data_IF_369828179905
#
_entry.id   IF_369828179905
#
_cell.length_a   1.000
_cell.length_b   1.000
_cell.length_c   1.000
_cell.angle_alpha   90.00
_cell.angle_beta   90.00
_cell.angle_gamma   90.00
#
_symmetry.space_group_name_H-M   'P 1'
#
loop_
_entity.id
_entity.type
_entity.pdbx_description
1 polymer ?
#
# COMPACT_ATOMS: atom_id res chain seq x y z
N UNK A 1 10.23 5.78 11.62
CA UNK A 1 11.50 6.49 10.66
C UNK A 1 12.37 5.04 10.69
N UNK A 2 12.96 4.32 11.55
CA UNK A 2 13.67 3.41 11.79
C UNK A 2 13.33 2.06 11.07
N UNK A 3 12.19 1.72 10.64
CA UNK A 3 11.90 0.58 10.47
C UNK A 3 11.55 0.57 8.46
N UNK A 4 11.20 1.73 8.05
CA UNK A 4 11.21 1.81 6.30
C UNK A 4 12.65 1.53 5.97
N UNK A 5 13.81 2.06 6.24
CA UNK A 5 14.87 1.71 6.20
C UNK A 5 15.61 -0.06 6.26
N UNK A 6 14.86 -0.24 7.21
CA UNK A 6 15.73 -1.35 7.16
C UNK A 6 14.85 -2.45 6.17
N UNK A 7 13.76 -2.61 5.80
CA UNK A 7 12.73 -3.29 4.70
C UNK A 7 13.71 -2.30 3.57
N UNK A 8 13.96 -1.42 2.86
CA UNK A 8 14.50 -1.06 1.99
C UNK A 8 15.80 -2.13 1.82
N UNK A 9 16.42 -1.87 2.99
CA UNK A 9 18.07 -2.84 2.96
C UNK A 9 17.91 -3.89 2.72
N UNK A 10 16.71 -4.98 3.36
CA UNK A 10 16.67 -6.46 3.15
C UNK A 10 16.42 -6.60 1.79
N UNK A 11 15.49 -5.66 0.97
CA UNK A 11 15.39 -6.01 -0.56
C UNK A 11 16.83 -5.84 -1.44
N UNK A 12 17.45 -5.29 -1.39
CA UNK A 12 18.62 -4.73 -1.58
C UNK A 12 19.80 -5.58 -1.62
N UNK A 13 19.92 -6.64 -0.34
CA UNK A 13 20.59 -7.77 -0.11
C UNK A 13 20.09 -9.40 -0.86
N UNK A 14 18.81 -9.15 -0.80
CA UNK A 14 18.20 -10.16 -1.63
C UNK A 14 18.63 -9.97 -2.86
N UNK A 15 18.28 -8.79 -3.81
CA UNK A 15 18.64 -8.86 -4.95
C UNK A 15 20.04 -8.65 -5.42
N UNK A 16 20.92 -8.63 -4.48
CA UNK A 16 22.50 -9.13 -4.74
C UNK A 16 22.97 -10.50 -5.26
N UNK A 17 22.01 -11.25 -4.18
CA UNK A 17 22.37 -12.97 -4.21
C UNK A 17 21.74 -13.53 -5.16
N UNK A 18 20.71 -12.98 -5.54
CA UNK A 18 19.71 -13.67 -6.84
C UNK A 18 20.20 -13.56 -8.36
N UNK A 19 20.88 -12.71 -8.92
CA UNK A 19 21.64 -11.96 -9.65
C UNK A 19 22.50 -12.70 -10.75
N UNK A 20 23.26 -13.71 -10.13
CA UNK A 20 24.39 -14.48 -11.30
C UNK A 20 23.29 -15.27 -12.29
N UNK A 21 22.37 -15.47 -11.87
CA UNK A 21 21.66 -17.02 -12.45
C UNK A 21 20.49 -16.57 -13.19
N UNK A 22 19.94 -15.22 -13.33
CA UNK A 22 19.01 -14.83 -14.85
C UNK A 22 19.91 -14.05 -15.23
N UNK A 23 19.25 -14.97 -16.82
CA UNK A 23 20.33 -14.71 -18.39
C UNK A 23 19.39 -13.32 -18.74
N UNK A 24 19.82 -12.37 -18.99
CA UNK A 24 19.28 -10.87 -19.22
C UNK A 24 18.18 -10.89 -20.42
N UNK A 25 18.31 -12.12 -20.69
CA UNK A 25 17.22 -12.25 -22.22
C UNK A 25 15.95 -12.94 -22.08
N UNK A 26 15.26 -12.88 -21.01
CA UNK A 26 14.22 -12.87 -20.38
C UNK A 26 13.30 -11.93 -19.14
N UNK A 27 13.73 -10.57 -19.40
CA UNK A 27 12.97 -9.59 -18.84
C UNK A 27 11.95 -9.26 -19.68
N UNK A 28 10.89 -10.00 -19.84
CA UNK A 28 9.68 -9.66 -20.40
C UNK A 28 9.79 -8.06 -19.21
N UNK A 29 9.92 -6.96 -19.87
CA UNK A 29 9.93 -5.64 -19.15
C UNK A 29 8.25 -5.19 -19.10
N UNK A 30 7.18 -5.83 -19.17
CA UNK A 30 6.67 -5.27 -19.23
C UNK A 30 4.95 -5.91 -18.36
N UNK A 31 5.04 -5.30 -17.12
CA UNK A 31 3.37 -5.53 -16.39
C UNK A 31 2.71 -4.80 -17.69
N UNK A 32 1.94 -5.68 -17.93
CA UNK A 32 0.59 -5.38 -18.77
C UNK A 32 -0.05 -3.90 -18.72
N UNK A 33 -0.13 -3.46 -17.66
CA UNK A 33 -0.63 -2.12 -17.10
C UNK A 33 0.44 -0.96 -17.83
N UNK A 34 1.51 -0.99 -17.86
CA UNK A 34 2.93 -0.04 -17.98
C UNK A 34 2.95 -0.09 -19.12
N UNK A 35 2.54 -0.89 -20.28
CA UNK A 35 3.04 -1.09 -21.81
C UNK A 35 1.31 -0.91 -22.29
N UNK A 36 0.30 -0.69 -21.82
CA UNK A 36 -0.88 -0.48 -22.26
C UNK A 36 -1.81 0.82 -21.99
N UNK A 37 -2.54 1.80 -22.41
CA UNK A 37 -3.00 2.15 -21.46
C UNK A 37 -4.22 1.88 -21.06
N UNK A 38 -3.96 2.33 -20.03
CA UNK A 38 -5.46 1.93 -18.78
C UNK A 38 -6.77 1.66 -19.26
N UNK A 39 -7.58 0.60 -19.61
CA UNK A 39 -8.86 0.25 -20.28
C UNK A 39 -9.94 1.11 -19.21
N UNK A 40 -10.57 1.72 -19.73
CA UNK A 40 -11.76 1.80 -19.10
C UNK A 40 -12.40 1.12 -17.64
N UNK A 41 -12.66 0.29 -17.97
CA UNK A 41 -12.99 -0.59 -16.96
C UNK A 41 -12.26 -0.85 -15.73
N UNK A 42 -10.47 -0.19 -15.93
CA UNK A 42 -9.58 -0.55 -15.32
C UNK A 42 -9.47 1.17 -14.55
N UNK A 43 -10.14 1.93 -15.09
CA UNK A 43 -9.91 3.35 -15.19
C UNK A 43 -10.87 3.60 -14.00
N UNK A 44 -12.69 2.93 -13.80
CA UNK A 44 -13.37 3.12 -13.21
C UNK A 44 -13.11 2.44 -11.77
N UNK A 45 -12.54 1.17 -11.80
CA UNK A 45 -11.88 0.32 -10.42
C UNK A 45 -11.31 1.29 -9.59
N UNK A 46 -10.20 1.61 -10.50
CA UNK A 46 -8.93 2.25 -9.76
C UNK A 46 -9.46 3.99 -8.86
N UNK A 47 -10.15 3.95 -9.52
CA UNK A 47 -10.37 5.81 -9.46
C UNK A 47 -11.06 5.84 -7.81
N UNK A 48 -12.03 4.97 -7.45
CA UNK A 48 -12.28 5.57 -6.40
C UNK A 48 -11.49 4.87 -5.33
N UNK A 49 -10.36 4.24 -5.43
CA UNK A 49 -9.09 3.83 -4.56
C UNK A 49 -8.31 5.37 -4.43
N UNK A 50 -8.02 5.65 -5.40
CA UNK A 50 -7.09 6.99 -5.31
C UNK A 50 -7.93 8.57 -4.53
N UNK A 51 -9.30 8.01 -5.01
CA UNK A 51 -10.05 9.40 -4.34
C UNK A 51 -10.23 8.90 -3.30
N UNK A 52 -10.49 7.62 -2.10
CA UNK A 52 -10.49 7.23 -0.69
C UNK A 52 -9.08 8.31 -0.57
N UNK A 53 -7.97 7.88 -1.00
CA UNK A 53 -6.67 8.27 -0.54
C UNK A 53 -6.42 9.91 -0.99
N UNK A 54 -7.44 10.40 -1.59
CA UNK A 54 -6.94 11.93 -2.20
C UNK A 54 -7.08 12.80 -0.46
N UNK A 55 -7.08 12.30 0.91
CA UNK A 55 -7.01 13.40 1.72
C UNK A 55 -5.85 12.88 2.72
N UNK A 56 -4.81 13.81 3.14
CA UNK A 56 -4.01 13.53 4.26
C UNK A 56 -3.66 13.06 5.42
N UNK A 57 -4.84 12.60 6.34
CA UNK A 57 -5.25 12.28 7.37
C UNK A 57 -4.80 10.57 6.69
N UNK A 58 -5.75 10.34 5.61
CA UNK A 58 -6.31 8.84 5.06
C UNK A 58 -4.81 8.09 4.97
N UNK A 59 -4.04 9.27 4.45
CA UNK A 59 -2.68 8.81 3.73
C UNK A 59 -1.83 8.65 4.51
N UNK A 60 -1.57 9.43 5.29
CA UNK A 60 -1.25 8.91 7.19
C UNK A 60 -1.39 7.81 7.47
N UNK A 61 -2.42 7.74 7.79
CA UNK A 61 -3.17 6.70 8.49
C UNK A 61 -3.35 5.52 7.70
N UNK A 62 -2.92 4.99 6.45
CA UNK A 62 -2.56 4.02 5.58
C UNK A 62 -0.91 3.41 5.62
N UNK A 63 -0.51 4.70 5.93
CA UNK A 63 0.95 4.65 6.03
C UNK A 63 1.80 4.25 7.24
N UNK A 64 0.81 4.63 8.41
CA UNK A 64 1.07 4.09 9.65
C UNK A 64 0.84 2.61 9.65
N UNK A 65 -0.51 1.93 9.61
CA UNK A 65 -1.02 0.80 9.27
C UNK A 65 0.37 -0.31 8.70
N UNK A 66 0.08 0.05 6.91
CA UNK A 66 1.41 -0.07 6.52
C UNK A 66 2.93 -0.90 6.70
N UNK A 67 3.21 0.33 7.52
CA UNK A 67 4.51 0.07 8.44
C UNK A 67 4.95 -0.01 9.84
N UNK A 68 3.58 -0.76 10.17
CA UNK A 68 3.36 -0.93 11.47
C UNK A 68 3.99 -2.80 11.86
N UNK A 69 4.35 -2.79 12.96
CA UNK A 69 5.10 -4.62 12.84
C UNK A 69 4.21 -5.43 12.49
N UNK A 70 4.03 -6.53 11.47
CA UNK A 70 3.53 -7.50 10.78
C UNK A 70 2.07 -7.03 10.14
N UNK A 71 2.57 -5.89 9.76
CA UNK A 71 1.33 -4.99 8.75
C UNK A 71 0.16 -5.30 9.36
N UNK A 72 -0.11 -4.74 10.55
CA UNK A 72 -1.73 -4.37 11.16
C UNK A 72 -1.34 -3.51 12.26
N UNK A 73 -2.35 -2.79 12.59
CA UNK A 73 -2.03 -1.69 13.71
C UNK A 73 -3.40 -1.66 14.48
N UNK A 74 -3.40 -1.40 15.60
CA UNK A 74 -4.72 -1.17 16.80
C UNK A 74 -5.60 0.18 16.41
N UNK A 75 -6.38 0.37 16.58
CA UNK A 75 -7.10 1.56 16.84
C UNK A 75 -6.56 2.59 17.76
N UNK A 76 -5.92 1.62 18.75
CA UNK A 76 -5.29 2.79 19.84
C UNK A 76 -4.23 3.02 19.53
N UNK A 77 -3.39 2.26 18.66
CA UNK A 77 -1.92 2.80 18.22
C UNK A 77 -1.85 4.08 17.09
N UNK A 78 -3.31 4.19 16.33
CA UNK A 78 -3.97 5.07 15.27
C UNK A 78 -4.31 6.31 16.45
N UNK A 79 -4.75 6.16 17.02
CA UNK A 79 -5.53 7.31 18.42
C UNK A 79 -3.59 8.19 19.05
N UNK A 80 -2.81 7.16 19.50
CA UNK A 80 -1.47 8.08 20.01
C UNK A 80 -1.28 8.34 18.88
N UNK A 81 -0.95 8.34 17.68
CA UNK A 81 -0.04 8.77 16.42
C UNK A 81 -0.78 10.04 15.99
N UNK A 82 -2.33 10.57 16.37
CA UNK A 82 -2.77 11.37 15.75
C UNK A 82 -3.01 12.80 16.78
N UNK A 83 -3.53 14.04 17.22
CA UNK A 83 -3.45 14.65 17.60
C UNK A 83 -5.31 14.80 17.17
N UNK A 84 -6.01 14.07 16.84
CA UNK A 84 -7.34 14.25 16.72
C UNK A 84 -8.10 13.32 17.79
N UNK A 85 -9.43 13.49 17.73
CA UNK A 85 -10.54 12.84 18.02
C UNK A 85 -11.07 11.24 17.94
N UNK A 86 -10.91 10.74 18.47
CA UNK A 86 -11.25 9.19 18.29
C UNK A 86 -12.70 8.72 16.58
N UNK A 87 -13.64 9.50 17.09
CA UNK A 87 -14.38 9.61 15.86
C UNK A 87 -13.89 10.31 14.75
N UNK A 88 -13.33 11.20 14.61
CA UNK A 88 -12.55 11.43 13.27
C UNK A 88 -11.87 10.36 12.63
N UNK A 89 -10.91 9.78 13.62
CA UNK A 89 -9.83 8.29 13.17
C UNK A 89 -10.94 7.76 12.48
N UNK A 90 -11.80 7.18 13.77
CA UNK A 90 -13.03 6.19 12.95
C UNK A 90 -13.99 6.28 11.68
N UNK A 91 -13.80 7.55 11.55
CA UNK A 91 -14.25 8.48 10.12
C UNK A 91 -13.47 7.94 9.07
N UNK A 92 -12.07 8.15 8.92
CA UNK A 92 -11.50 8.09 8.15
C UNK A 92 -11.23 6.54 7.58
N UNK A 93 -10.93 5.77 8.94
CA UNK A 93 -11.00 4.60 8.51
C UNK A 93 -12.26 3.83 7.92
N UNK A 94 -13.47 4.26 8.46
CA UNK A 94 -14.56 3.56 7.79
C UNK A 94 -14.22 3.75 6.21
N UNK A 95 -13.58 5.19 5.76
CA UNK A 95 -14.11 5.57 4.23
C UNK A 95 -12.74 4.53 3.26
N UNK A 96 -11.98 4.37 4.22
CA UNK A 96 -10.37 3.44 3.73
C UNK A 96 -11.02 2.18 3.59
N UNK A 97 -11.75 1.64 4.52
CA UNK A 97 -12.18 0.24 4.37
C UNK A 97 -13.47 -0.37 3.16
N UNK A 98 -14.63 1.15 3.58
CA UNK A 98 -15.52 0.80 2.33
C UNK A 98 -14.98 0.77 0.93
N UNK A 99 -13.74 1.87 0.38
CA UNK A 99 -13.08 1.53 -0.40
C UNK A 99 -12.29 0.33 -0.98
N UNK A 100 -12.14 -0.59 0.32
CA UNK A 100 -11.17 -1.92 0.18
C UNK A 100 -9.85 -1.49 0.38
N UNK A 101 -9.46 -0.42 0.78
CA UNK A 101 -7.69 -0.30 0.68
C UNK A 101 -7.23 -0.88 2.39
N UNK A 102 -7.99 -0.94 3.19
CA UNK A 102 -8.00 -1.70 4.26
C UNK A 102 -8.73 -2.60 4.64
N UNK A 103 -8.86 -3.76 5.56
CA UNK A 103 -9.19 -4.55 5.92
C UNK A 103 -9.58 -4.36 7.88
N UNK A 104 -10.31 -4.71 8.28
CA UNK A 104 -10.45 -4.23 9.97
C UNK A 104 -10.79 -6.04 10.34
N UNK A 105 -10.46 -6.55 11.86
CA UNK A 105 -10.30 -7.72 12.10
C UNK A 105 -10.69 -7.19 13.71
N UNK A 106 -12.04 -7.80 13.99
CA UNK A 106 -11.90 -7.58 16.13
C UNK A 106 -11.81 -8.81 16.71
N UNK A 107 -10.45 -8.47 17.87
CA UNK A 107 -9.94 -9.78 18.61
C UNK A 107 -10.20 -8.66 20.07
N UNK A 108 -11.48 -9.43 20.50
CA UNK A 108 -12.16 -9.53 22.02
C UNK A 108 -12.71 -8.02 21.73
N UNK A 109 -11.77 -7.05 22.87
CA UNK A 109 -12.08 -4.97 22.69
C UNK A 109 -11.56 -4.69 21.59
N UNK A 110 -10.73 -4.84 21.26
CA UNK A 110 -9.67 -3.89 20.32
C UNK A 110 -10.27 -4.39 18.63
N UNK A 111 -9.77 -3.50 18.01
CA UNK A 111 -10.53 -3.54 16.76
C UNK A 111 -9.01 -3.38 15.44
N UNK A 112 -8.36 -4.31 15.00
CA UNK A 112 -6.80 -4.22 14.67
C UNK A 112 -7.43 -4.05 12.26
N UNK A 113 -6.38 -3.44 11.99
CA UNK A 113 -6.91 -2.65 10.92
C UNK A 113 -5.46 -3.17 9.83
N UNK A 114 -5.87 -3.72 8.75
CA UNK A 114 -4.44 -4.23 7.85
C UNK A 114 -4.77 -3.65 6.80
N UNK A 115 -3.95 -3.66 6.11
CA UNK A 115 -3.22 -2.92 4.40
C UNK A 115 -3.79 -4.06 2.73
N UNK A 116 -4.34 -4.09 2.78
CA UNK A 116 -4.55 -4.77 1.71
C UNK A 116 -3.97 -5.07 0.91
N UNK A 117 -2.90 -5.70 0.28
CA UNK A 117 -1.96 -5.44 -0.58
C UNK A 117 -2.06 -5.86 -1.67
N UNK A 118 -3.06 -6.95 -2.41
CA UNK A 118 -3.31 -6.95 -4.07
C UNK A 118 -3.70 -5.68 -4.50
N UNK A 119 -5.03 -4.79 -3.90
CA UNK A 119 -5.09 -3.24 -3.77
C UNK A 119 -4.01 -2.42 -3.66
N UNK A 120 -3.28 -2.46 -3.25
CA UNK A 120 -1.88 -1.95 -3.15
C UNK A 120 -0.97 -2.07 -4.65
N UNK A 121 -0.69 -2.86 -4.94
CA UNK A 121 -0.18 -3.75 -5.91
C UNK A 121 -1.02 -3.43 -7.30
N UNK A 122 -2.32 -3.09 -7.36
CA UNK A 122 -3.08 -2.77 -8.40
C UNK A 122 -2.35 -1.41 -8.89
N UNK A 123 -3.16 -0.46 -7.36
CA UNK A 123 -2.71 0.79 -7.41
C UNK A 123 -1.32 1.14 -8.18
N UNK A 124 0.17 0.63 -7.46
CA UNK A 124 1.06 1.05 -7.80
C UNK A 124 1.27 0.71 -9.24
N UNK A 125 0.77 -0.48 -9.67
CA UNK A 125 1.11 -0.82 -10.77
C UNK A 125 0.90 -0.20 -12.03
N UNK A 126 -0.02 1.10 -11.42
CA UNK A 126 -0.44 2.26 -12.22
C UNK A 126 0.47 3.43 -12.41
N UNK A 127 1.21 3.83 -11.36
CA UNK A 127 1.75 5.13 -10.55
C UNK A 127 3.65 4.53 -11.28
N UNK A 128 3.79 3.42 -11.58
CA UNK A 128 5.22 2.99 -12.05
C UNK A 128 5.41 3.39 -13.33
N UNK A 129 6.25 4.09 -13.55
CA UNK A 129 6.42 4.20 -14.85
C UNK A 129 7.45 2.89 -15.74
N UNK A 130 7.44 2.80 -17.01
CA UNK A 130 8.13 1.73 -17.32
C UNK A 130 9.50 2.07 -17.42
N UNK A 131 10.09 0.93 -17.02
CA UNK A 131 11.75 1.60 -16.80
C UNK A 131 12.24 1.41 -18.19
N UNK A 132 12.77 2.62 -19.10
CA UNK A 132 13.45 2.79 -20.17
C UNK A 132 14.18 2.74 -20.09
N UNK A 133 14.99 1.04 -20.18
CA UNK A 133 16.43 0.68 -20.81
C UNK A 133 16.86 1.32 -21.50
N UNK A 134 17.47 2.16 -21.67
CA UNK A 134 18.38 3.07 -22.02
C UNK A 134 19.49 2.33 -22.69
#
# INVERSE_FOLDING_TARGET
MRYCLKMCQIRRVVNQKLLPLIEPDTVECCAPLACEPLPQAGADELAPLFKALADPMRLRLLSLIACHDGGESCVCDLLEAFDVTAPSISYHLKILREAGLISSERRGTWVYYRVNPDVMARMSAVLVPPVLSR
#
